data_IF_637995047630
#
_entry.id   IF_637995047630
#
_cell.length_a   1.000
_cell.length_b   1.000
_cell.length_c   1.000
_cell.angle_alpha   90.00
_cell.angle_beta   90.00
_cell.angle_gamma   90.00
#
_symmetry.space_group_name_H-M   'P 1'
#
loop_
_entity.id
_entity.type
_entity.pdbx_description
1 polymer ?
#
# COMPACT_ATOMS: atom_id res chain seq x y z
N UNK A 1 -18.29 -20.00 1.60
CA UNK A 1 -18.75 -18.87 1.57
C UNK A 1 -17.86 -18.12 2.56
N UNK A 2 -17.76 -18.56 4.29
CA UNK A 2 -17.12 -17.80 5.24
C UNK A 2 -15.86 -18.09 5.50
N UNK A 3 -15.54 -19.47 4.61
CA UNK A 3 -14.03 -19.70 4.88
C UNK A 3 -13.39 -18.07 3.25
N UNK A 4 -13.85 -18.02 2.12
CA UNK A 4 -13.32 -17.80 1.04
C UNK A 4 -13.65 -15.94 1.91
N UNK A 5 -14.82 -15.67 2.17
CA UNK A 5 -14.85 -13.84 2.73
C UNK A 5 -13.38 -13.59 3.94
N UNK A 6 -13.47 -14.61 4.96
CA UNK A 6 -12.53 -14.13 5.63
C UNK A 6 -10.82 -14.10 4.99
N UNK A 7 -10.97 -14.83 4.08
CA UNK A 7 -9.39 -15.43 3.46
C UNK A 7 -9.22 -14.35 2.96
N UNK A 8 -9.92 -13.65 1.95
CA UNK A 8 -10.18 -12.94 1.06
C UNK A 8 -10.00 -11.29 1.53
N UNK A 9 -10.50 -10.89 2.52
CA UNK A 9 -10.90 -10.18 3.43
C UNK A 9 -9.41 -9.81 4.39
N UNK A 10 -8.76 -10.67 4.47
CA UNK A 10 -7.34 -10.89 5.48
C UNK A 10 -6.45 -10.56 3.88
N UNK A 11 -6.63 -11.16 3.11
CA UNK A 11 -5.63 -10.83 2.08
C UNK A 11 -5.79 -9.31 1.63
N UNK A 12 -6.99 -8.59 1.33
CA UNK A 12 -7.38 -7.40 1.04
C UNK A 12 -6.77 -6.29 2.10
N UNK A 13 -6.77 -6.52 3.30
CA UNK A 13 -5.87 -5.73 4.63
C UNK A 13 -4.63 -5.97 4.33
N UNK A 14 -4.14 -6.94 4.49
CA UNK A 14 -2.63 -7.20 4.21
C UNK A 14 -2.07 -6.92 2.83
N UNK A 15 -2.84 -6.49 1.40
CA UNK A 15 -2.78 -5.91 0.46
C UNK A 15 -2.55 -4.29 0.89
N UNK A 16 -3.30 -3.94 1.07
CA UNK A 16 -3.14 -2.44 2.10
C UNK A 16 -2.22 -2.21 2.67
N UNK A 17 -2.05 -2.78 3.65
CA UNK A 17 -0.85 -2.71 4.83
C UNK A 17 0.88 -2.78 3.30
N UNK A 18 0.54 -3.52 2.82
CA UNK A 18 1.96 -3.41 2.11
C UNK A 18 2.05 -2.18 0.35
N UNK A 19 0.69 -2.02 0.37
CA UNK A 19 0.65 -1.10 -0.96
C UNK A 19 0.98 0.21 0.24
N UNK A 20 0.49 0.77 1.14
CA UNK A 20 0.99 1.86 1.59
C UNK A 20 2.14 2.06 2.76
N UNK A 21 3.35 0.67 2.53
CA UNK A 21 4.26 0.35 2.85
C UNK A 21 5.43 1.04 1.70
N UNK A 22 4.79 0.45 0.38
CA UNK A 22 5.83 0.13 -0.76
C UNK A 22 5.32 1.86 -1.50
N UNK A 23 4.27 1.53 -1.57
CA UNK A 23 3.51 2.98 -2.83
C UNK A 23 3.44 4.40 -2.19
N UNK A 24 3.24 4.45 -0.64
CA UNK A 24 2.66 5.44 0.21
C UNK A 24 1.05 5.88 0.08
N UNK A 25 0.24 5.19 -0.74
CA UNK A 25 -1.22 4.62 -0.93
C UNK A 25 -1.66 3.64 -1.09
N UNK A 26 -3.21 3.42 -1.08
CA UNK A 26 -3.86 2.30 -1.22
C UNK A 26 -4.87 2.66 -2.21
N UNK A 27 -4.93 1.87 -3.47
CA UNK A 27 -5.79 2.48 -4.59
C UNK A 27 -7.23 2.48 -4.31
N UNK A 28 -7.52 1.69 -3.21
CA UNK A 28 -9.37 2.08 -3.13
C UNK A 28 -9.72 2.80 -1.62
N UNK A 29 -10.38 3.15 -1.41
CA UNK A 29 -11.10 4.11 -0.22
C UNK A 29 -12.60 3.80 0.64
N UNK A 30 -12.52 2.96 1.06
CA UNK A 30 -14.10 3.05 1.95
C UNK A 30 -13.85 3.46 3.40
N UNK A 31 -13.50 4.70 3.29
CA UNK A 31 -13.46 5.65 4.76
C UNK A 31 -15.21 5.76 4.87
N UNK A 32 -16.05 6.17 3.43
CA UNK A 32 -17.27 6.54 3.72
C UNK A 32 -18.38 5.31 3.98
N UNK A 33 -18.11 3.78 3.79
CA UNK A 33 -18.03 3.14 3.84
C UNK A 33 -19.23 2.45 5.20
N UNK A 34 -20.18 2.30 5.79
CA UNK A 34 -20.39 2.06 7.06
C UNK A 34 -19.73 0.21 7.23
N UNK A 35 -19.66 -0.30 8.91
CA UNK A 35 -18.50 -1.27 8.92
C UNK A 35 -17.13 -0.85 8.27
N UNK A 36 -16.82 -0.06 8.17
CA UNK A 36 -15.21 0.13 7.32
C UNK A 36 -14.08 -0.25 8.55
N UNK A 37 -12.99 -0.45 8.46
CA UNK A 37 -11.61 -0.59 9.15
C UNK A 37 -10.61 0.41 8.63
N UNK A 38 -10.23 1.42 9.41
CA UNK A 38 -9.17 2.03 8.38
C UNK A 38 -9.38 2.48 7.17
N UNK A 39 -10.54 2.37 6.61
CA UNK A 39 -10.96 3.15 4.87
C UNK A 39 -10.19 1.65 4.07
N UNK A 40 -9.95 0.45 4.62
CA UNK A 40 -9.35 -0.72 3.43
C UNK A 40 -9.89 -1.67 3.14
N UNK A 41 -10.89 -1.91 4.25
CA UNK A 41 -11.75 -3.19 4.25
C UNK A 41 -13.11 -2.56 4.51
N UNK A 42 -14.51 -3.36 4.03
CA UNK A 42 -15.37 -2.68 4.87
C UNK A 42 -16.61 -3.78 4.85
N UNK A 43 -17.47 -4.17 5.49
CA UNK A 43 -18.28 -5.21 5.33
C UNK A 43 -18.86 -5.13 3.86
N UNK A 44 -19.38 -4.54 3.32
CA UNK A 44 -19.84 -5.00 1.78
C UNK A 44 -18.89 -5.46 1.22
N UNK A 45 -17.44 -5.08 1.21
CA UNK A 45 -16.80 -5.97 0.44
C UNK A 45 -16.40 -7.33 0.56
N UNK A 46 -16.65 -7.65 2.08
CA UNK A 46 -16.11 -8.68 2.83
C UNK A 46 -17.38 -9.93 2.25
N UNK A 47 -18.49 -9.22 2.60
CA UNK A 47 -19.79 -9.72 1.50
C UNK A 47 -19.52 -10.17 0.42
N UNK A 48 -19.40 -9.13 -0.36
CA UNK A 48 -19.11 -9.53 -1.79
C UNK A 48 -18.15 -10.50 -1.64
N UNK A 49 -16.78 -10.84 -1.19
CA UNK A 49 -15.65 -11.31 -1.23
C UNK A 49 -16.32 -13.28 -0.94
N UNK A 50 -16.94 -13.34 -0.17
CA UNK A 50 -17.79 -14.52 -0.07
C UNK A 50 -18.34 -15.11 -1.07
N UNK A 51 -19.28 -14.10 -1.86
CA UNK A 51 -20.08 -14.78 -3.20
C UNK A 51 -18.79 -14.58 -4.01
N UNK A 52 -17.92 -13.85 -4.23
CA UNK A 52 -16.76 -14.01 -5.67
C UNK A 52 -16.03 -15.52 -5.28
N UNK A 53 -16.25 -15.85 -4.45
CA UNK A 53 -15.43 -17.34 -3.67
C UNK A 53 -16.70 -18.19 -4.21
N UNK A 54 -17.82 -18.25 -4.20
CA UNK A 54 -18.86 -19.14 -4.70
C UNK A 54 -18.74 -19.60 -6.44
N UNK A 55 -18.99 -17.74 -6.79
CA UNK A 55 -18.59 -17.75 -8.31
C UNK A 55 -17.23 -18.34 -8.66
N UNK A 56 -16.18 -18.07 -8.08
CA UNK A 56 -14.71 -18.97 -8.57
C UNK A 56 -14.61 -20.59 -8.79
N UNK A 57 -15.61 -20.82 -7.54
CA UNK A 57 -15.37 -21.94 -7.33
C UNK A 57 -16.28 -23.18 -8.05
N UNK A 58 -17.76 -22.07 -8.13
CA UNK A 58 -18.48 -23.29 -8.89
C UNK A 58 -18.52 -22.98 -10.14
N UNK A 59 -18.13 -22.27 -10.47
CA UNK A 59 -18.34 -21.53 -11.79
C UNK A 59 -17.22 -21.15 -12.86
N UNK A 60 -16.02 -20.61 -12.18
CA UNK A 60 -15.18 -20.06 -12.80
C UNK A 60 -13.82 -20.83 -12.94
N UNK A 61 -13.66 -21.98 -11.67
CA UNK A 61 -12.51 -23.41 -11.93
C UNK A 61 -13.24 -24.08 -12.53
N UNK A 62 -14.34 -24.31 -13.09
CA UNK A 62 -14.82 -25.15 -13.86
C UNK A 62 -14.35 -25.49 -15.14
N UNK A 63 -14.65 -23.64 -15.98
CA UNK A 63 -14.33 -23.26 -16.86
C UNK A 63 -12.91 -23.57 -17.20
N UNK A 64 -12.09 -23.32 -16.40
CA UNK A 64 -10.50 -23.22 -16.43
C UNK A 64 -10.16 -24.66 -16.39
N UNK A 65 -10.76 -25.64 -15.99
CA UNK A 65 -10.54 -26.95 -15.95
C UNK A 65 -10.59 -27.35 -16.95
N UNK A 66 -12.14 -27.00 -17.79
CA UNK A 66 -12.65 -27.36 -19.39
C UNK A 66 -11.39 -27.21 -20.42
N UNK A 67 -10.95 -25.53 -20.05
CA UNK A 67 -10.05 -24.72 -21.11
C UNK A 67 -8.49 -25.88 -21.07
N UNK A 68 -8.05 -26.08 -19.24
CA UNK A 68 -6.91 -26.75 -19.19
C UNK A 68 -6.56 -27.85 -19.35
N UNK A 69 -7.71 -28.90 -19.93
CA UNK A 69 -8.01 -30.30 -20.14
C UNK A 69 -7.86 -30.45 -21.71
N UNK A 70 -7.68 -29.22 -22.39
CA UNK A 70 -7.43 -29.08 -23.80
C UNK A 70 -6.00 -28.59 -24.41
N UNK A 71 -5.10 -28.08 -23.00
CA UNK A 71 -3.76 -28.30 -23.71
C UNK A 71 -2.77 -29.03 -22.85
N UNK A 72 -1.54 -28.92 -23.57
CA UNK A 72 -0.69 -29.70 -23.04
C UNK A 72 -0.07 -29.33 -21.73
N UNK A 73 0.13 -29.81 -20.81
CA UNK A 73 0.93 -29.98 -19.28
C UNK A 73 2.48 -28.70 -19.41
N UNK A 74 2.98 -29.19 -20.81
CA UNK A 74 4.21 -28.54 -21.46
C UNK A 74 4.12 -26.85 -21.23
N UNK A 75 3.11 -26.96 -22.44
CA UNK A 75 2.81 -25.52 -23.23
C UNK A 75 2.16 -24.24 -21.85
N UNK A 76 1.05 -25.49 -21.59
CA UNK A 76 0.54 -24.28 -19.97
C UNK A 76 1.70 -23.82 -19.06
N UNK A 77 2.15 -24.62 -18.20
CA UNK A 77 3.67 -24.04 -17.96
C UNK A 77 4.28 -23.11 -18.59
N UNK A 78 5.44 -23.16 -19.73
CA UNK A 78 5.88 -22.20 -20.41
C UNK A 78 4.65 -21.12 -20.52
N UNK A 79 3.91 -21.13 -20.92
CA UNK A 79 2.91 -19.58 -20.97
C UNK A 79 2.86 -19.63 -19.59
N UNK A 80 2.58 -19.72 -18.73
CA UNK A 80 2.70 -19.65 -16.92
C UNK A 80 3.90 -18.71 -16.49
N UNK A 81 4.92 -19.38 -17.01
CA UNK A 81 6.59 -18.88 -16.89
C UNK A 81 6.75 -17.37 -17.61
N UNK A 82 6.28 -17.55 -18.79
CA UNK A 82 6.08 -16.05 -19.92
C UNK A 82 5.24 -15.00 -18.44
N UNK A 83 4.22 -15.20 -18.22
CA UNK A 83 3.58 -14.40 -17.81
C UNK A 83 3.71 -13.87 -16.38
N UNK A 84 4.60 -14.84 -15.76
CA UNK A 84 5.08 -14.32 -14.35
C UNK A 84 5.94 -13.32 -14.77
N UNK A 85 7.22 -13.90 -15.38
CA UNK A 85 8.07 -13.02 -15.85
C UNK A 85 7.60 -11.49 -16.13
N UNK A 86 6.37 -11.39 -17.04
CA UNK A 86 5.90 -9.97 -17.65
C UNK A 86 5.66 -9.21 -16.19
N UNK A 87 4.53 -9.87 -15.47
CA UNK A 87 4.08 -9.30 -14.19
C UNK A 87 5.56 -9.12 -13.09
N UNK A 88 6.22 -9.99 -12.89
CA UNK A 88 7.34 -9.45 -12.05
C UNK A 88 8.58 -8.03 -13.04
N UNK A 89 8.58 -8.10 -13.96
CA UNK A 89 9.48 -7.29 -14.79
C UNK A 89 8.29 -5.84 -14.30
N UNK A 90 7.29 -6.29 -14.70
CA UNK A 90 6.34 -4.47 -14.80
C UNK A 90 6.27 -4.62 -13.12
N UNK A 91 5.95 -5.08 -12.23
CA UNK A 91 5.90 -4.37 -10.79
C UNK A 91 6.85 -4.09 -10.25
N UNK A 92 8.17 -4.87 -10.90
CA UNK A 92 9.91 -4.26 -9.99
C UNK A 92 9.71 -2.76 -10.82
N UNK A 93 9.86 -2.63 -12.12
CA UNK A 93 9.35 -1.14 -12.87
C UNK A 93 8.70 -0.43 -11.96
N UNK A 94 7.29 -0.35 -11.64
CA UNK A 94 6.56 0.27 -10.81
C UNK A 94 7.29 0.68 -9.44
N UNK A 95 7.45 -0.17 -8.42
CA UNK A 95 8.37 -0.39 -7.10
C UNK A 95 9.52 0.61 -7.72
N UNK A 96 10.31 0.77 -7.94
CA UNK A 96 11.40 1.32 -8.84
C UNK A 96 11.33 2.81 -8.81
N UNK A 97 10.40 2.75 -10.06
CA UNK A 97 9.34 4.23 -10.30
C UNK A 97 9.09 5.09 -8.65
N UNK A 98 8.13 4.14 -8.18
CA UNK A 98 7.35 4.47 -6.99
C UNK A 98 8.60 4.84 -5.63
N UNK A 99 9.98 4.22 -5.47
CA UNK A 99 10.81 4.58 -4.78
C UNK A 99 11.99 5.95 -5.19
N UNK A 100 12.56 6.05 -6.12
CA UNK A 100 12.50 7.13 -6.96
C UNK A 100 11.88 8.51 -6.75
N UNK A 101 10.14 8.29 -6.96
CA UNK A 101 9.41 9.64 -6.80
C UNK A 101 9.77 10.16 -5.44
N UNK A 102 9.79 9.05 -4.21
CA UNK A 102 9.66 9.40 -2.52
C UNK A 102 10.99 9.91 -2.48
N UNK A 103 12.50 9.39 -3.17
CA UNK A 103 13.54 10.12 -2.59
C UNK A 103 13.73 12.04 -2.81
N UNK A 104 13.13 12.45 -3.69
CA UNK A 104 13.01 13.94 -3.61
C UNK A 104 12.89 14.40 -2.48
N UNK A 105 10.91 13.70 -2.01
CA UNK A 105 10.38 14.56 -0.80
C UNK A 105 10.91 14.17 0.33
N UNK A 106 11.48 13.38 0.75
CA UNK A 106 12.51 12.65 1.73
C UNK A 106 13.41 14.02 1.88
N UNK A 107 13.85 14.29 0.86
CA UNK A 107 15.18 15.13 1.01
C UNK A 107 14.62 16.64 1.40
N UNK A 108 13.56 17.21 0.75
CA UNK A 108 12.45 18.35 0.91
C UNK A 108 12.42 18.27 2.08
N UNK A 109 11.78 17.63 3.16
CA UNK A 109 11.03 16.94 4.06
C UNK A 109 12.68 17.62 4.85
N UNK A 110 13.20 16.78 4.64
CA UNK A 110 14.55 17.22 6.14
C UNK A 110 15.56 18.75 5.47
N UNK A 111 15.41 19.03 4.31
CA UNK A 111 15.85 20.01 4.11
C UNK A 111 14.95 21.66 5.29
N UNK A 112 13.25 21.65 5.10
CA UNK A 112 12.77 22.24 5.61
C UNK A 112 12.65 21.74 7.09
N UNK A 113 13.31 20.61 7.73
CA UNK A 113 13.48 20.40 9.22
C UNK A 113 14.71 21.07 9.33
N UNK A 114 15.68 20.93 8.75
CA UNK A 114 17.15 21.81 8.92
C UNK A 114 17.35 22.79 9.13
N UNK A 115 16.41 23.66 7.76
CA UNK A 115 16.19 25.15 7.74
C UNK A 115 15.84 25.80 9.04
N UNK A 116 14.47 24.90 9.74
CA UNK A 116 13.68 25.38 11.38
C UNK A 116 14.47 25.11 12.43
N UNK A 117 15.28 24.32 12.31
CA UNK A 117 16.43 24.28 13.33
C UNK A 117 17.64 25.19 13.36
N UNK A 118 17.95 25.39 12.16
CA UNK A 118 18.97 26.37 12.03
C UNK A 118 18.29 28.09 12.59
N UNK A 119 17.07 28.32 11.96
CA UNK A 119 16.35 29.37 12.38
C UNK A 119 16.25 29.32 13.95
N UNK A 120 15.81 28.36 14.56
CA UNK A 120 15.73 28.84 16.12
C UNK A 120 16.66 29.00 16.72
N UNK A 121 17.95 28.23 16.28
CA UNK A 121 19.47 28.22 17.22
C UNK A 121 20.14 29.79 16.55
N UNK A 122 19.92 30.55 15.26
CA UNK A 122 19.68 31.90 15.36
C UNK A 122 18.88 33.09 16.16
N UNK A 123 17.99 32.25 16.60
CA UNK A 123 16.43 33.19 17.54
C UNK A 123 17.81 33.72 18.79
N UNK A 124 18.24 31.87 18.90
CA UNK A 124 18.59 31.73 20.80
C UNK A 124 20.12 32.40 20.85
N UNK A 125 20.68 32.67 19.79
CA UNK A 125 22.12 33.40 19.50
C UNK A 125 21.73 34.97 19.49
N UNK A 126 20.92 35.35 19.21
CA UNK A 126 20.13 36.81 19.02
C UNK A 126 19.92 37.16 20.31
N UNK A 127 18.96 36.43 21.03
CA UNK A 127 18.42 36.69 22.33
C UNK A 127 19.61 36.74 23.31
N UNK A 128 20.77 35.62 23.21
CA UNK A 128 21.34 35.53 24.06
C UNK A 128 22.70 37.03 24.25
N UNK A 129 22.86 37.67 22.88
CA UNK A 129 23.73 38.76 22.44
C UNK A 129 23.33 39.86 23.15
N UNK A 130 21.63 40.08 23.08
CA UNK A 130 20.57 40.72 23.79
C UNK A 130 20.57 40.76 25.34
N UNK A 131 20.88 39.92 25.78
CA UNK A 131 21.20 39.75 27.50
C UNK A 131 19.75 39.32 27.75
N UNK A 132 19.09 38.99 26.70
CA UNK A 132 17.55 38.28 27.03
C UNK A 132 17.82 36.81 27.33
N UNK A 133 17.51 36.43 28.60
CA UNK A 133 17.11 35.44 28.94
C UNK A 133 16.13 34.61 28.54
N UNK A 134 16.37 33.08 27.75
CA UNK A 134 15.84 32.12 27.67
C UNK A 134 14.65 31.70 28.36
N UNK A 135 13.29 32.12 28.22
CA UNK A 135 12.19 31.76 28.86
C UNK A 135 11.59 30.44 28.99
N UNK A 136 12.34 29.58 30.05
CA UNK A 136 11.94 27.80 29.86
C UNK A 136 10.58 27.67 29.25
N UNK A 137 9.59 28.08 28.16
CA UNK A 137 8.79 27.53 27.85
C UNK A 137 9.06 25.73 27.42
N UNK A 138 7.50 25.34 28.75
CA UNK A 138 7.82 23.75 28.47
C UNK A 138 7.07 23.56 27.20
N UNK A 139 8.09 22.69 26.63
CA UNK A 139 7.86 22.03 25.33
C UNK A 139 6.40 20.99 26.24
N UNK A 140 5.15 20.95 25.61
CA UNK A 140 4.31 19.76 25.73
C UNK A 140 4.05 19.37 24.61
#
# INVERSE_FOLDING_TARGET
YLAGAVLATTLEYITAVLMRNLFGQVWWDYTEKPFNYKGVICLESTIAWGFYTIFMFGFLQRFVNFVSDRYSVRFGRDLAAVVVVIYTFDFSLHLFKAKMNRMPRKVEEMKERVSFYIGNIEIYTQKLQLGISPSTGKMR
#
